data_IF_487597439988
#
_entry.id   IF_487597439988
#
_cell.length_a   1.000
_cell.length_b   1.000
_cell.length_c   1.000
_cell.angle_alpha   90.00
_cell.angle_beta   90.00
_cell.angle_gamma   90.00
#
_symmetry.space_group_name_H-M   'P 1'
#
loop_
_entity.id
_entity.type
_entity.pdbx_description
1 polymer ?
#
# COMPACT_ATOMS: atom_id res chain seq x y z
N UNK A 1 9.19 -20.98 6.47
CA UNK A 1 9.52 -19.44 5.67
C UNK A 1 8.98 -18.42 6.22
N UNK A 2 9.69 -17.63 6.43
CA UNK A 2 9.70 -16.49 6.83
C UNK A 2 8.42 -15.63 6.52
N UNK A 3 7.83 -14.25 7.39
CA UNK A 3 6.83 -13.19 6.41
C UNK A 3 8.32 -12.65 5.52
N UNK A 4 8.89 -12.58 6.13
CA UNK A 4 9.73 -11.56 4.70
C UNK A 4 10.29 -12.46 3.31
N UNK A 5 10.59 -14.03 3.85
CA UNK A 5 11.18 -14.61 2.65
C UNK A 5 9.79 -14.61 1.44
N UNK A 6 8.40 -14.56 2.47
CA UNK A 6 7.46 -14.09 1.57
C UNK A 6 7.33 -13.16 0.47
N UNK A 7 7.61 -12.09 1.26
CA UNK A 7 7.70 -11.03 0.35
C UNK A 7 8.24 -10.68 -0.53
N UNK A 8 9.71 -10.83 0.23
CA UNK A 8 11.17 -11.60 -1.05
C UNK A 8 10.67 -11.87 -2.50
N UNK A 9 10.15 -12.76 -2.43
CA UNK A 9 9.77 -13.73 -3.33
C UNK A 9 8.20 -13.16 -4.06
N UNK A 10 7.64 -12.10 -3.29
CA UNK A 10 6.47 -11.80 -4.38
C UNK A 10 7.13 -10.62 -5.43
N UNK A 11 8.26 -10.17 -4.67
CA UNK A 11 8.72 -8.76 -5.53
C UNK A 11 10.12 -9.56 -6.87
N UNK A 12 10.14 -11.31 -7.10
CA UNK A 12 10.64 -11.49 -8.07
C UNK A 12 10.35 -10.78 -9.17
N UNK A 13 9.45 -10.47 -9.83
CA UNK A 13 9.12 -10.49 -11.11
C UNK A 13 9.96 -8.96 -11.35
N UNK A 14 9.21 -8.02 -10.17
CA UNK A 14 9.78 -6.18 -10.30
C UNK A 14 11.23 -6.64 -9.93
N UNK A 15 11.70 -7.69 -9.34
CA UNK A 15 13.60 -7.54 -9.28
C UNK A 15 14.20 -7.67 -10.29
N UNK A 16 13.46 -8.61 -11.44
CA UNK A 16 13.66 -9.47 -12.46
C UNK A 16 13.84 -7.94 -13.42
N UNK A 17 13.15 -7.31 -13.48
CA UNK A 17 12.94 -5.84 -13.82
C UNK A 17 13.65 -4.71 -13.86
N UNK A 18 13.66 -4.85 -12.72
CA UNK A 18 14.00 -3.58 -12.08
C UNK A 18 15.51 -3.73 -11.81
N UNK A 19 15.68 -4.63 -10.44
CA UNK A 19 16.71 -4.51 -9.62
C UNK A 19 18.23 -4.68 -10.74
N UNK A 20 17.60 -6.27 -11.44
CA UNK A 20 18.40 -6.89 -12.35
C UNK A 20 19.08 -5.75 -12.99
N UNK A 21 18.48 -5.38 -14.31
CA UNK A 21 18.96 -4.08 -15.07
C UNK A 21 19.44 -3.31 -14.80
N UNK A 22 19.32 -2.61 -13.62
CA UNK A 22 19.84 -1.62 -12.82
C UNK A 22 21.09 -2.09 -12.63
N UNK A 23 21.49 -3.14 -12.20
CA UNK A 23 22.87 -3.74 -11.84
C UNK A 23 23.42 -3.97 -13.48
N UNK A 24 23.19 -4.23 -14.06
CA UNK A 24 23.15 -4.25 -15.75
C UNK A 24 24.03 -3.15 -16.45
N UNK A 25 23.15 -1.78 -15.74
CA UNK A 25 23.41 -0.54 -16.24
C UNK A 25 24.54 -0.10 -15.84
N UNK A 26 24.55 -0.80 -14.30
CA UNK A 26 26.05 -0.30 -13.74
C UNK A 26 27.22 -1.13 -13.79
N UNK A 27 27.03 -2.09 -14.84
CA UNK A 27 28.05 -3.30 -15.13
C UNK A 27 29.54 -2.55 -14.68
N UNK A 28 30.63 -3.31 -14.02
CA UNK A 28 31.86 -3.38 -14.39
C UNK A 28 32.60 -2.53 -15.22
N UNK A 29 33.37 -1.46 -15.06
CA UNK A 29 34.48 -0.23 -15.90
C UNK A 29 33.30 0.82 -16.49
N UNK A 30 32.25 0.55 -16.29
CA UNK A 30 31.03 2.03 -16.77
C UNK A 30 31.30 3.16 -16.00
N UNK A 31 31.34 4.10 -16.67
CA UNK A 31 31.55 5.73 -15.75
C UNK A 31 29.97 6.35 -16.25
N UNK A 32 29.58 6.86 -15.07
CA UNK A 32 28.57 7.65 -15.17
C UNK A 32 28.75 8.82 -16.19
N UNK A 33 28.06 8.94 -16.76
CA UNK A 33 27.99 9.47 -18.66
C UNK A 33 26.57 9.79 -18.60
N UNK A 34 26.16 10.05 -19.82
CA UNK A 34 25.22 10.51 -20.03
C UNK A 34 24.10 9.24 -21.15
N UNK A 35 25.04 8.09 -21.85
CA UNK A 35 24.43 7.00 -22.17
C UNK A 35 24.16 6.18 -21.17
N UNK A 36 24.71 6.39 -19.83
CA UNK A 36 24.67 5.21 -18.84
C UNK A 36 23.65 5.92 -18.07
N UNK A 37 23.22 7.18 -18.20
CA UNK A 37 21.61 7.88 -17.50
C UNK A 37 20.68 7.42 -18.81
N UNK A 38 20.82 7.73 -19.67
CA UNK A 38 19.80 7.76 -20.66
C UNK A 38 19.43 6.12 -20.41
N UNK A 39 20.84 4.84 -20.59
CA UNK A 39 20.16 3.33 -20.28
C UNK A 39 19.58 2.99 -18.75
N UNK A 40 19.45 4.27 -18.04
CA UNK A 40 18.76 4.25 -16.70
C UNK A 40 17.46 4.31 -16.23
N UNK A 41 17.38 5.41 -17.63
CA UNK A 41 15.85 6.16 -17.61
C UNK A 41 15.37 5.22 -18.16
N UNK A 42 15.32 4.36 -18.84
CA UNK A 42 15.07 3.46 -19.97
C UNK A 42 14.44 2.39 -18.83
N UNK A 43 15.09 2.09 -18.24
CA UNK A 43 14.80 1.21 -17.30
C UNK A 43 14.20 1.39 -15.87
N UNK A 44 14.07 2.79 -15.45
CA UNK A 44 13.30 3.49 -14.52
C UNK A 44 11.93 3.82 -14.88
N UNK A 45 11.74 4.08 -16.07
CA UNK A 45 10.48 3.94 -16.81
C UNK A 45 9.59 2.70 -17.47
N UNK A 46 10.91 1.74 -17.76
CA UNK A 46 9.98 0.15 -17.82
C UNK A 46 9.34 -0.94 -16.73
N UNK A 47 9.98 -0.02 -15.39
CA UNK A 47 9.63 -0.54 -14.23
C UNK A 47 8.54 0.44 -13.67
N UNK A 48 8.20 1.35 -14.38
CA UNK A 48 7.01 1.97 -14.01
C UNK A 48 6.95 3.48 -13.18
N UNK A 49 8.59 3.73 -12.70
CA UNK A 49 8.46 4.35 -11.47
C UNK A 49 7.99 5.97 -11.95
N UNK A 50 7.61 6.21 -13.15
CA UNK A 50 6.94 7.74 -13.72
C UNK A 50 8.49 8.28 -13.83
N UNK A 51 7.65 9.43 -15.29
CA UNK A 51 8.96 10.36 -15.68
C UNK A 51 9.59 11.61 -14.27
N UNK A 52 8.50 12.04 -13.65
CA UNK A 52 9.06 13.35 -12.68
C UNK A 52 9.61 12.58 -11.52
N UNK A 53 9.54 11.00 -11.55
CA UNK A 53 10.24 10.56 -10.33
C UNK A 53 11.55 10.43 -11.23
N UNK A 54 11.69 9.54 -11.86
CA UNK A 54 13.20 9.22 -12.91
C UNK A 54 14.01 10.05 -12.85
N UNK A 55 13.02 11.36 -13.65
CA UNK A 55 13.97 13.11 -13.73
C UNK A 55 14.79 13.20 -12.36
N UNK A 56 13.92 13.18 -11.12
CA UNK A 56 14.51 13.22 -9.82
C UNK A 56 15.37 12.76 -9.42
N UNK A 57 15.45 11.23 -9.60
CA UNK A 57 16.75 10.52 -9.22
C UNK A 57 18.01 10.23 -10.11
N UNK A 58 17.82 10.50 -11.56
CA UNK A 58 19.01 10.80 -12.00
C UNK A 58 19.12 12.12 -11.95
N UNK A 59 18.86 13.74 -11.59
CA UNK A 59 19.39 14.82 -11.28
C UNK A 59 20.47 14.37 -10.16
N UNK A 60 19.31 13.57 -8.81
CA UNK A 60 19.77 13.49 -7.85
C UNK A 60 21.51 12.46 -7.82
N UNK A 61 21.25 11.49 -8.44
CA UNK A 61 22.69 10.80 -8.96
C UNK A 61 23.86 11.20 -9.48
N UNK A 62 23.74 12.52 -10.63
CA UNK A 62 24.61 12.91 -10.77
C UNK A 62 25.18 14.20 -9.95
N UNK A 63 23.89 14.53 -8.86
CA UNK A 63 24.60 15.31 -7.80
C UNK A 63 25.38 14.93 -6.92
N UNK A 64 24.83 13.82 -6.18
CA UNK A 64 25.74 13.20 -5.60
C UNK A 64 27.03 12.40 -5.65
N UNK A 65 27.02 11.56 -7.30
CA UNK A 65 28.45 11.51 -7.74
C UNK A 65 29.08 12.86 -7.41
N UNK A 66 29.05 13.69 -8.12
CA UNK A 66 29.63 14.81 -8.25
C UNK A 66 30.05 15.39 -7.03
N UNK A 67 29.83 15.48 -5.78
CA UNK A 67 29.57 15.78 -4.44
C UNK A 67 30.64 15.15 -3.75
N UNK A 68 30.53 13.78 -3.93
CA UNK A 68 31.01 12.81 -3.77
C UNK A 68 32.74 12.19 -4.38
N UNK A 69 32.33 13.00 -5.39
CA UNK A 69 34.13 13.14 -6.51
C UNK A 69 34.40 11.54 -6.91
N UNK A 70 33.77 11.12 -6.99
CA UNK A 70 33.49 9.29 -7.65
C UNK A 70 33.97 8.50 -6.97
N UNK A 71 34.17 8.62 -5.35
CA UNK A 71 34.45 8.04 -4.55
C UNK A 71 33.78 6.28 -4.13
N UNK A 72 32.06 7.28 -4.36
CA UNK A 72 31.23 5.74 -3.57
C UNK A 72 30.54 5.32 -5.62
N UNK A 73 30.18 3.88 -5.42
CA UNK A 73 29.51 3.51 -6.61
C UNK A 73 28.10 4.18 -7.08
N UNK A 74 28.10 4.41 -7.86
CA UNK A 74 26.80 4.99 -8.83
C UNK A 74 25.50 4.26 -8.21
N UNK A 75 25.74 2.98 -8.27
CA UNK A 75 24.94 2.34 -8.32
C UNK A 75 24.26 1.76 -6.30
N UNK A 76 25.16 2.36 -5.86
CA UNK A 76 24.91 2.75 -4.54
C UNK A 76 24.55 3.83 -3.70
N UNK A 77 25.08 4.90 -4.64
CA UNK A 77 24.28 6.30 -4.36
C UNK A 77 22.52 6.65 -5.26
N UNK A 78 22.71 5.54 -5.98
CA UNK A 78 20.89 5.75 -6.33
C UNK A 78 20.45 4.59 -5.52
N UNK A 79 20.71 3.70 -5.44
CA UNK A 79 19.93 2.71 -4.06
C UNK A 79 19.92 3.26 -2.90
N UNK A 80 20.56 4.40 -2.84
CA UNK A 80 20.30 5.40 -0.78
C UNK A 80 19.39 6.45 -1.31
N UNK A 81 19.04 6.69 -2.66
CA UNK A 81 18.17 7.93 -2.59
C UNK A 81 17.06 7.42 -3.04
N UNK A 82 16.76 5.74 -3.63
CA UNK A 82 15.57 5.29 -3.33
C UNK A 82 14.68 4.60 -2.34
N UNK A 83 15.47 3.88 -1.27
CA UNK A 83 15.67 3.83 0.06
C UNK A 83 14.42 5.63 0.57
N UNK A 84 16.03 6.39 0.63
CA UNK A 84 14.85 7.78 1.05
C UNK A 84 13.67 8.07 0.42
N UNK A 85 13.39 7.67 -0.62
CA UNK A 85 12.03 8.18 -1.13
C UNK A 85 11.07 7.17 -0.32
N UNK A 86 11.86 5.81 -0.19
CA UNK A 86 10.70 5.21 0.25
C UNK A 86 10.33 5.29 2.24
N UNK A 87 11.60 5.58 2.36
CA UNK A 87 11.06 5.78 3.66
C UNK A 87 10.53 7.40 4.41
N UNK A 88 10.32 8.12 3.37
CA UNK A 88 9.43 9.42 3.67
C UNK A 88 7.71 8.69 3.39
N UNK A 89 7.64 7.91 2.55
CA UNK A 89 5.92 6.94 2.51
C UNK A 89 6.10 5.92 4.10
N UNK A 90 6.85 5.48 4.75
CA UNK A 90 7.20 4.69 6.08
C UNK A 90 6.25 5.85 7.26
N UNK A 91 5.59 4.58 7.50
CA UNK A 91 4.55 5.39 9.08
C UNK A 91 4.82 4.72 10.14
N UNK A 92 5.39 5.26 11.09
CA UNK A 92 5.25 4.45 12.38
C UNK A 92 3.69 4.00 12.37
N UNK A 93 3.59 2.48 13.33
CA UNK A 93 2.20 1.74 13.38
C UNK A 93 1.24 2.93 14.15
N UNK A 94 0.51 3.12 13.55
CA UNK A 94 -1.27 3.88 14.15
C UNK A 94 -1.22 3.23 15.51
N UNK A 95 -1.02 3.78 17.08
CA UNK A 95 -1.59 3.32 17.78
C UNK A 95 -2.48 3.24 18.29
N UNK A 96 -3.57 2.33 18.59
CA UNK A 96 -4.69 1.69 19.33
C UNK A 96 -5.16 2.77 20.80
N UNK A 97 -5.67 3.93 20.64
CA UNK A 97 -5.83 4.51 21.71
C UNK A 97 -7.11 4.63 21.98
N UNK A 98 -7.98 4.43 21.33
CA UNK A 98 -9.66 4.34 21.46
C UNK A 98 -10.75 2.94 21.02
N UNK A 99 -11.41 2.57 21.58
CA UNK A 99 -11.69 1.49 21.41
C UNK A 99 -13.03 1.53 21.03
N UNK A 100 -13.62 0.74 20.07
CA UNK A 100 -12.95 -0.03 18.63
C UNK A 100 -12.19 1.52 18.12
N UNK A 101 -10.63 1.12 17.35
CA UNK A 101 -10.01 1.89 16.42
C UNK A 101 -11.29 1.66 14.99
N UNK A 102 -11.31 2.26 14.48
CA UNK A 102 -12.43 2.21 13.27
C UNK A 102 -11.09 2.48 12.16
N UNK A 103 -11.10 1.52 11.12
CA UNK A 103 -10.71 1.52 10.03
C UNK A 103 -11.73 1.36 8.96
N UNK A 104 -11.66 2.82 8.09
CA UNK A 104 -12.54 2.31 6.50
C UNK A 104 -11.08 2.01 5.67
N UNK A 105 -11.78 1.26 5.05
CA UNK A 105 -11.11 0.83 3.29
C UNK A 105 -11.81 1.26 2.33
N UNK A 106 -11.18 2.44 1.38
CA UNK A 106 -11.77 2.71 0.34
C UNK A 106 -10.61 2.21 -0.76
N UNK A 107 -11.21 2.08 -1.92
CA UNK A 107 -10.03 2.37 -3.25
C UNK A 107 -11.46 1.99 -4.64
N UNK A 108 -11.12 1.88 -6.06
CA UNK A 108 -11.84 1.30 -7.24
C UNK A 108 -12.13 -0.39 -6.91
N UNK A 109 -13.24 -0.90 -7.34
CA UNK A 109 -13.21 -2.41 -7.67
C UNK A 109 -12.39 -3.07 -7.83
N UNK A 110 -12.03 -4.27 -7.83
CA UNK A 110 -10.96 -4.70 -7.70
C UNK A 110 -9.45 -4.75 -7.31
N UNK A 111 -9.79 -4.06 -6.46
CA UNK A 111 -8.12 -3.45 -5.98
C UNK A 111 -7.32 -4.25 -4.55
N UNK A 112 -8.76 -5.12 -4.59
CA UNK A 112 -8.35 -5.83 -3.37
C UNK A 112 -8.96 -5.78 -2.06
N UNK A 113 -10.01 -4.80 -1.80
CA UNK A 113 -10.16 -3.81 -0.41
C UNK A 113 -11.12 -5.65 0.37
N UNK A 114 -12.13 -6.41 -0.14
CA UNK A 114 -12.22 -7.03 0.61
C UNK A 114 -11.61 -8.43 1.25
N UNK A 115 -10.57 -8.44 0.35
CA UNK A 115 -9.55 -9.57 0.25
C UNK A 115 -8.41 -8.69 2.05
N UNK A 116 -8.14 -7.64 1.29
CA UNK A 116 -7.38 -6.55 2.41
C UNK A 116 -8.01 -6.80 4.09
N UNK A 117 -8.93 -6.51 4.30
CA UNK A 117 -9.90 -6.57 5.19
C UNK A 117 -10.00 -8.15 5.60
N UNK A 118 -10.14 -8.44 4.79
CA UNK A 118 -9.66 -10.37 5.81
C UNK A 118 -8.52 -10.52 6.40
N UNK A 119 -7.21 -10.34 5.43
CA UNK A 119 -6.09 -10.36 5.67
C UNK A 119 -5.69 -9.20 6.94
N UNK A 120 -6.54 -7.98 7.30
CA UNK A 120 -5.98 -7.49 8.53
C UNK A 120 -7.02 -8.18 9.09
N UNK A 121 -8.02 -8.72 9.36
CA UNK A 121 -8.48 -8.94 10.56
C UNK A 121 -7.76 -10.22 11.20
N UNK A 122 -6.87 -11.08 10.36
CA UNK A 122 -5.93 -12.20 10.86
C UNK A 122 -5.19 -11.50 11.48
N UNK A 123 -4.15 -10.63 10.44
CA UNK A 123 -3.39 -9.68 11.25
C UNK A 123 -3.28 -9.18 12.71
N UNK A 124 -4.59 -8.85 13.00
CA UNK A 124 -4.68 -7.53 14.25
C UNK A 124 -4.97 -9.17 14.89
N UNK A 125 -6.07 -9.94 14.64
CA UNK A 125 -6.32 -11.34 15.65
C UNK A 125 -5.10 -11.65 16.11
N UNK A 126 -4.17 -11.71 15.01
CA UNK A 126 -2.66 -12.31 16.06
C UNK A 126 -1.72 -11.55 16.52
N UNK A 127 -2.43 -10.50 16.66
CA UNK A 127 -1.83 -9.54 17.76
C UNK A 127 -2.45 -9.74 19.18
N UNK A 128 -3.46 -10.96 18.72
CA UNK A 128 -4.62 -10.61 20.45
C UNK A 128 -5.60 -10.08 20.41
N UNK A 129 -5.66 -8.76 18.97
CA UNK A 129 -6.87 -7.73 19.23
C UNK A 129 -8.06 -8.60 18.76
N UNK A 130 -9.62 -8.24 19.97
CA UNK A 130 -10.69 -8.33 19.01
C UNK A 130 -10.90 -7.60 17.68
N UNK A 131 -11.90 -8.01 16.79
CA UNK A 131 -11.70 -7.28 15.23
C UNK A 131 -13.59 -8.05 14.95
N UNK A 132 -14.39 -6.69 14.81
CA UNK A 132 -16.30 -6.68 14.01
C UNK A 132 -15.17 -6.33 12.49
N UNK A 133 -15.93 -6.88 11.53
CA UNK A 133 -15.74 -6.01 10.42
C UNK A 133 -17.53 -5.49 9.89
N UNK A 134 -17.48 -4.56 9.00
CA UNK A 134 -18.53 -3.93 8.22
C UNK A 134 -19.20 -4.27 6.83
N UNK A 135 -19.75 -4.95 6.17
CA UNK A 135 -20.03 -5.06 4.98
C UNK A 135 -20.80 -3.79 4.26
N UNK A 136 -20.10 -2.85 4.29
CA UNK A 136 -20.61 -1.31 3.86
C UNK A 136 -20.70 -1.51 2.66
N UNK A 137 -20.12 -2.15 1.98
CA UNK A 137 -20.48 -2.35 0.04
C UNK A 137 -21.55 -3.03 -0.52
N UNK A 138 -22.37 -2.62 0.00
CA UNK A 138 -23.80 -3.28 0.02
C UNK A 138 -24.34 -3.22 -1.70
N UNK A 139 -23.38 -2.76 -2.43
CA UNK A 139 -24.33 -2.28 -3.74
C UNK A 139 -23.99 -3.63 -4.56
N UNK A 140 -22.86 -4.41 -3.97
CA UNK A 140 -22.45 -6.05 -4.38
C UNK A 140 -22.69 -6.99 -3.80
N UNK A 141 -23.30 -7.68 -3.84
CA UNK A 141 -24.23 -8.91 -3.06
C UNK A 141 -22.86 -9.85 -2.78
N UNK A 142 -22.34 -10.22 -3.99
CA UNK A 142 -20.80 -11.21 -3.80
C UNK A 142 -20.15 -10.55 -3.18
N UNK A 143 -19.72 -9.19 -2.63
CA UNK A 143 -18.60 -7.97 -2.12
C UNK A 143 -19.35 -8.99 -0.71
N UNK A 144 -20.51 -8.82 0.12
CA UNK A 144 -20.80 -9.07 1.18
C UNK A 144 -20.82 -11.16 1.68
N UNK A 145 -21.30 -11.51 0.65
CA UNK A 145 -21.03 -12.81 0.59
C UNK A 145 -19.24 -12.91 0.80
N UNK A 146 -18.30 -12.67 0.19
CA UNK A 146 -16.81 -12.98 0.08
C UNK A 146 -16.22 -11.82 1.43
N UNK A 147 -17.04 -11.07 2.49
CA UNK A 147 -16.29 -10.74 3.33
C UNK A 147 -17.01 -11.83 4.63
N UNK A 148 -18.00 -12.08 4.10
CA UNK A 148 -18.81 -13.46 5.12
C UNK A 148 -17.94 -14.38 5.46
N UNK A 149 -16.94 -14.92 4.23
CA UNK A 149 -16.52 -16.24 4.03
C UNK A 149 -15.24 -15.91 4.94
N UNK A 150 -14.38 -14.71 4.86
CA UNK A 150 -13.39 -14.00 5.02
C UNK A 150 -13.63 -13.90 7.23
N UNK A 151 -14.49 -13.23 7.03
CA UNK A 151 -15.29 -13.51 8.54
C UNK A 151 -15.12 -15.05 9.16
N UNK A 152 -15.97 -15.82 8.42
CA UNK A 152 -15.61 -17.08 9.18
C UNK A 152 -14.25 -18.09 9.27
N UNK A 153 -13.91 -17.15 7.81
CA UNK A 153 -12.23 -18.30 7.99
C UNK A 153 -11.00 -17.21 9.32
N UNK A 154 -11.15 -16.11 9.17
CA UNK A 154 -10.32 -15.76 10.09
C UNK A 154 -11.35 -15.81 11.87
N UNK A 155 -12.69 -16.22 11.91
CA UNK A 155 -13.40 -16.63 13.11
C UNK A 155 -13.82 -14.81 13.72
N UNK A 156 -13.70 -13.97 12.72
CA UNK A 156 -14.27 -12.88 12.96
C UNK A 156 -15.86 -12.40 12.81
N UNK A 157 -16.49 -11.66 13.73
CA UNK A 157 -17.74 -11.29 13.26
C UNK A 157 -17.84 -10.61 11.91
N UNK A 158 -19.00 -10.77 11.49
CA UNK A 158 -19.86 -9.55 10.50
C UNK A 158 -20.53 -9.13 10.65
N UNK A 159 -20.72 -7.56 10.67
CA UNK A 159 -21.89 -7.26 10.31
C UNK A 159 -22.37 -6.77 9.24
N UNK A 160 -23.74 -7.18 8.63
CA UNK A 160 -24.24 -6.90 7.14
C UNK A 160 -25.18 -6.51 6.91
N UNK A 161 -25.86 -5.89 5.94
CA UNK A 161 -27.21 -5.38 5.90
C UNK A 161 -27.57 -6.20 4.70
N UNK A 162 -28.98 -6.40 4.42
CA UNK A 162 -29.07 -6.37 3.31
C UNK A 162 -28.49 -5.86 1.62
N UNK A 163 -29.08 -6.90 0.26
CA UNK A 163 -28.32 -6.21 -0.57
C UNK A 163 -29.06 -4.84 -1.28
N UNK A 164 -27.93 -4.15 -1.30
CA UNK A 164 -28.95 -2.31 -1.36
C UNK A 164 -28.93 -1.89 -0.25
N UNK A 165 -28.64 -2.64 0.59
CA UNK A 165 -29.24 -1.52 2.49
C UNK A 165 -28.14 -0.18 2.10
N UNK A 166 -28.91 0.53 2.95
CA UNK A 166 -27.71 1.57 3.32
C UNK A 166 -26.78 1.48 3.48
N UNK A 167 -25.59 1.84 3.04
CA UNK A 167 -24.10 1.23 3.49
C UNK A 167 -23.71 2.01 4.89
N UNK A 168 -24.11 3.76 4.86
CA UNK A 168 -24.40 3.73 6.59
C UNK A 168 -24.67 3.75 7.21
N UNK A 169 -25.94 3.02 7.35
CA UNK A 169 -26.39 2.30 7.91
C UNK A 169 -25.74 1.17 8.80
N UNK A 170 -25.36 0.17 7.73
CA UNK A 170 -24.46 -0.91 8.03
C UNK A 170 -23.06 -0.51 9.04
N UNK A 171 -22.65 0.71 8.49
CA UNK A 171 -21.52 1.11 9.01
C UNK A 171 -22.07 1.64 10.55
N UNK A 172 -22.89 2.21 10.79
CA UNK A 172 -23.58 2.13 12.16
C UNK A 172 -23.61 1.30 13.15
N UNK A 173 -24.32 0.10 12.71
CA UNK A 173 -24.96 -0.98 13.23
C UNK A 173 -23.73 -1.81 13.57
N UNK A 174 -22.56 -1.64 12.51
CA UNK A 174 -21.17 -2.61 13.01
C UNK A 174 -20.21 -1.97 14.13
N UNK A 175 -20.43 -0.41 13.74
CA UNK A 175 -20.42 0.38 15.48
C UNK A 175 -20.83 0.19 16.76
N UNK A 176 -21.88 0.06 16.78
CA UNK A 176 -22.88 0.14 18.18
C UNK A 176 -22.33 -1.11 18.36
N UNK A 177 -22.06 -2.05 17.47
CA UNK A 177 -21.88 -3.83 17.75
C UNK A 177 -20.53 -3.80 18.08
N UNK A 178 -19.39 -2.60 17.99
CA UNK A 178 -19.06 -3.23 17.83
C UNK A 178 -18.26 -2.53 19.74
N UNK A 179 -18.78 -1.23 19.81
CA UNK A 179 -18.83 -0.72 21.17
C UNK A 179 -19.67 -1.20 22.41
N UNK A 180 -20.59 -2.05 21.77
CA UNK A 180 -21.30 -3.20 22.78
C UNK A 180 -20.49 -4.26 23.00
N UNK A 181 -19.72 -4.65 22.34
CA UNK A 181 -18.46 -6.13 22.65
C UNK A 181 -17.27 -5.81 23.28
N UNK A 182 -16.71 -4.15 23.24
CA UNK A 182 -15.80 -3.91 23.87
C UNK A 182 -14.67 -4.18 22.58
N UNK A 183 -14.62 -4.16 21.27
CA UNK A 183 -14.17 -4.58 20.33
C UNK A 183 -12.48 -3.90 20.31
N UNK A 184 -11.95 -4.26 19.76
CA UNK A 184 -10.43 -3.01 19.96
C UNK A 184 -10.52 -2.85 18.63
N UNK A 185 -10.95 -3.30 17.28
CA UNK A 185 -11.02 -2.87 15.60
C UNK A 185 -12.25 -2.82 15.24
N UNK A 186 -12.24 -1.73 14.28
CA UNK A 186 -13.55 -2.13 13.54
C UNK A 186 -13.17 -2.35 12.07
N UNK A 187 -13.24 -3.04 11.14
CA UNK A 187 -12.81 -2.14 9.58
C UNK A 187 -13.70 -2.54 8.68
N UNK A 188 -14.04 -1.53 8.26
CA UNK A 188 -15.41 -1.23 7.38
C UNK A 188 -14.93 -1.55 6.28
N UNK A 189 -15.53 -2.07 4.84
CA UNK A 189 -15.83 -2.37 3.45
C UNK A 189 -16.41 -1.61 2.70
N UNK A 190 -15.96 -0.64 2.23
CA UNK A 190 -16.61 0.46 1.23
C UNK A 190 -16.87 -0.15 -0.32
N UNK A 191 -18.15 0.57 -0.73
CA UNK A 191 -17.74 0.40 -2.53
C UNK A 191 -16.86 1.27 -3.13
N UNK A 192 -16.62 0.78 -4.33
CA UNK A 192 -15.13 1.32 -4.86
C UNK A 192 -16.00 1.77 -6.44
N UNK A 193 -16.86 2.16 -6.77
CA UNK A 193 -17.63 2.80 -7.92
C UNK A 193 -16.94 4.10 -8.29
N UNK A 194 -16.22 3.99 -8.64
CA UNK A 194 -15.27 5.16 -9.16
C UNK A 194 -15.32 6.21 -10.04
N UNK A 195 -16.67 5.31 -11.56
CA UNK A 195 -16.87 5.46 -12.41
C UNK A 195 -18.33 6.42 -12.29
N UNK A 196 -18.63 6.35 -10.82
CA UNK A 196 -19.94 7.42 -10.53
C UNK A 196 -19.43 8.17 -9.29
N UNK A 197 -18.31 9.13 -9.33
CA UNK A 197 -17.30 9.82 -8.42
C UNK A 197 -18.12 10.41 -7.63
N UNK A 198 -18.85 11.28 -7.93
CA UNK A 198 -19.83 11.91 -6.96
C UNK A 198 -20.61 11.18 -6.11
N UNK A 199 -21.48 9.98 -6.59
CA UNK A 199 -22.28 9.46 -5.56
C UNK A 199 -21.27 8.23 -4.60
N UNK A 200 -20.36 7.76 -5.11
CA UNK A 200 -19.47 7.35 -4.09
C UNK A 200 -18.83 8.23 -3.35
N UNK A 201 -18.37 9.19 -3.48
CA UNK A 201 -17.71 10.15 -2.49
C UNK A 201 -18.81 10.76 -1.52
N UNK A 202 -20.27 10.97 -2.34
CA UNK A 202 -21.31 11.23 -0.65
C UNK A 202 -21.27 9.68 0.05
N UNK A 203 -21.51 8.90 -0.17
CA UNK A 203 -21.78 7.72 -0.14
C UNK A 203 -20.17 7.65 1.33
N UNK A 204 -19.24 7.88 0.85
CA UNK A 204 -18.10 7.59 1.89
C UNK A 204 -18.00 8.63 3.01
N UNK A 205 -18.65 9.76 2.27
CA UNK A 205 -18.71 10.79 3.41
C UNK A 205 -20.42 11.14 4.39
N UNK A 206 -21.08 9.91 3.78
CA UNK A 206 -22.05 9.60 4.54
C UNK A 206 -21.75 8.52 5.94
N UNK A 207 -21.21 8.01 5.48
CA UNK A 207 -20.37 6.78 6.65
C UNK A 207 -19.47 7.47 7.20
N UNK A 208 -18.50 8.30 6.90
CA UNK A 208 -17.71 9.18 7.98
C UNK A 208 -18.60 9.92 9.00
N UNK A 209 -19.69 10.51 8.64
CA UNK A 209 -20.46 11.41 9.15
C UNK A 209 -21.31 10.83 10.45
N UNK A 210 -21.82 9.18 9.71
CA UNK A 210 -22.93 8.55 11.31
C UNK A 210 -21.81 7.98 12.03
N UNK A 211 -20.59 7.64 11.65
CA UNK A 211 -19.17 7.69 12.41
C UNK A 211 -19.35 8.35 13.71
N UNK A 212 -18.81 9.52 13.29
CA UNK A 212 -18.77 10.43 14.57
C UNK A 212 -19.93 11.43 15.03
N UNK A 213 -20.79 10.86 14.77
CA UNK A 213 -22.27 11.18 15.39
C UNK A 213 -21.95 9.91 16.89
N UNK A 214 -21.23 8.74 16.83
CA UNK A 214 -21.28 8.07 17.79
C UNK A 214 -19.52 8.04 18.68
N UNK A 215 -18.72 7.90 17.77
CA UNK A 215 -17.09 8.44 17.87
C UNK A 215 -16.70 9.70 17.21
N UNK A 216 -16.33 11.03 18.17
CA UNK A 216 -16.18 12.10 17.28
C UNK A 216 -15.32 11.77 16.38
N UNK A 217 -14.11 11.02 16.67
CA UNK A 217 -12.62 11.10 16.35
C UNK A 217 -12.44 9.87 14.85
N UNK A 218 -13.86 9.21 14.86
CA UNK A 218 -14.26 8.26 13.84
C UNK A 218 -14.05 8.36 12.35
N UNK A 219 -13.85 8.06 11.37
CA UNK A 219 -12.74 6.89 11.11
C UNK A 219 -11.54 7.36 11.93
N UNK A 220 -10.79 6.32 12.40
CA UNK A 220 -9.22 7.21 12.56
C UNK A 220 -8.35 6.56 11.56
N UNK A 221 -9.02 5.76 10.80
CA UNK A 221 -7.86 5.82 9.60
C UNK A 221 -8.65 5.29 8.32
N UNK A 222 -8.23 5.86 7.38
CA UNK A 222 -8.95 5.50 5.90
C UNK A 222 -7.58 5.31 5.28
N UNK A 223 -7.82 4.06 4.70
CA UNK A 223 -6.66 3.03 3.84
C UNK A 223 -7.38 3.14 2.57
N UNK A 224 -6.52 3.64 1.50
CA UNK A 224 -7.05 3.39 0.49
C UNK A 224 -5.84 2.19 -0.25
N UNK A 225 -6.54 1.11 -0.94
CA UNK A 225 -6.08 0.13 -1.42
C UNK A 225 -5.76 0.61 -3.19
N UNK A 226 -4.64 0.20 -3.15
CA UNK A 226 -4.05 0.50 -4.58
C UNK A 226 -3.79 -1.01 -4.91
N UNK A 227 -4.02 -1.51 -6.36
CA UNK A 227 -3.37 -2.52 -7.22
C UNK A 227 -2.37 -2.13 -7.67
N UNK A 228 -1.30 -2.51 -7.36
CA UNK A 228 0.51 -2.62 -7.90
C UNK A 228 0.26 -2.75 -9.47
N UNK A 229 -0.46 -3.72 -9.88
CA UNK A 229 -0.13 -4.08 -11.35
C UNK A 229 -0.98 -2.71 -12.24
N UNK A 230 -1.51 -2.33 -11.73
CA UNK A 230 -2.11 -0.93 -12.38
C UNK A 230 -1.38 0.30 -13.02
N UNK A 231 0.30 0.18 -12.04
CA UNK A 231 1.29 0.86 -11.91
C UNK A 231 1.16 2.35 -12.35
N UNK A 232 0.52 3.29 -12.97
CA UNK A 232 0.75 5.19 -13.39
C UNK A 232 -0.59 4.89 -13.03
N UNK A 233 -1.61 4.04 -13.77
CA UNK A 233 -3.21 4.58 -13.08
C UNK A 233 -3.58 4.49 -12.05
N UNK A 234 -3.41 3.54 -11.26
CA UNK A 234 -3.02 3.28 -9.90
C UNK A 234 -2.80 4.77 -8.99
N UNK A 235 -1.43 5.33 -9.73
CA UNK A 235 -1.27 6.43 -8.58
C UNK A 235 -1.97 7.51 -9.65
N UNK A 236 -2.80 7.64 -10.46
CA UNK A 236 -3.89 8.75 -10.81
C UNK A 236 -4.77 8.69 -9.95
N UNK A 237 -5.22 7.47 -9.90
CA UNK A 237 -7.18 7.06 -8.81
C UNK A 237 -6.21 7.53 -7.65
N UNK A 238 -4.88 7.20 -7.22
CA UNK A 238 -4.80 7.38 -5.83
C UNK A 238 -5.09 9.18 -5.70
N UNK A 239 -4.42 9.69 -6.31
CA UNK A 239 -4.82 11.63 -6.28
C UNK A 239 -5.63 11.88 -6.43
N UNK A 240 -6.77 11.39 -7.52
CA UNK A 240 -8.55 11.53 -7.56
C UNK A 240 -8.87 11.22 -6.16
N UNK A 241 -8.61 10.18 -5.37
CA UNK A 241 -8.89 9.71 -3.92
C UNK A 241 -8.87 10.77 -3.00
N UNK A 242 -7.11 10.82 -2.83
CA UNK A 242 -7.03 12.05 -1.83
C UNK A 242 -7.16 13.23 -1.96
N UNK A 243 -8.31 14.18 -3.04
CA UNK A 243 -8.57 15.63 -3.44
C UNK A 243 -10.38 15.01 -2.74
N UNK A 244 -11.14 14.06 -2.34
CA UNK A 244 -11.95 14.13 -2.20
C UNK A 244 -12.34 13.46 -0.49
N UNK A 245 -11.46 12.49 -0.37
CA UNK A 245 -11.44 11.84 1.09
C UNK A 245 -10.09 11.71 2.09
N UNK A 246 -10.00 11.87 3.30
CA UNK A 246 -9.08 12.37 3.93
C UNK A 246 -8.24 10.93 4.24
N UNK A 247 -7.31 10.61 3.28
CA UNK A 247 -6.58 9.26 3.34
C UNK A 247 -5.52 9.58 4.09
N UNK A 248 -5.62 8.03 5.07
CA UNK A 248 -4.22 8.39 6.50
C UNK A 248 -3.30 7.64 5.77
N UNK A 249 -3.51 6.68 5.01
CA UNK A 249 -2.58 5.78 4.39
C UNK A 249 -3.03 4.98 3.08
N UNK A 250 -2.09 4.05 2.82
CA UNK A 250 -1.87 3.29 1.79
C UNK A 250 -2.05 2.17 1.99
N UNK A 251 -2.61 0.82 1.15
CA UNK A 251 -2.63 -0.10 0.83
C UNK A 251 -2.43 -0.73 -0.31
N UNK A 252 -1.07 -1.57 -0.15
CA UNK A 252 -0.40 -1.66 -2.35
C UNK A 252 -1.10 -2.76 -2.27
N UNK A 253 -1.39 -3.44 -3.29
CA UNK A 253 -2.04 -5.21 -3.19
C UNK A 253 -1.51 -5.46 -4.62
N UNK A 254 -1.69 -7.04 -4.74
CA UNK A 254 -1.14 -7.73 -5.82
C UNK A 254 0.71 -7.49 -6.42
N UNK A 255 1.30 -7.22 -5.51
CA UNK A 255 2.46 -6.73 -5.54
C UNK A 255 3.28 -7.98 -6.23
N UNK A 256 3.22 -9.09 -6.14
CA UNK A 256 3.42 -10.31 -6.60
C UNK A 256 3.34 -10.67 -8.18
N UNK A 257 2.12 -9.78 -8.73
CA UNK A 257 1.44 -9.88 -9.72
C UNK A 257 1.88 -9.58 -10.94
N UNK A 258 2.82 -8.41 -10.57
CA UNK A 258 3.55 -7.18 -11.25
C UNK A 258 5.10 -7.35 -11.49
N UNK A 259 5.53 -6.83 -12.85
CA UNK A 259 6.89 -6.25 -13.09
C UNK A 259 7.08 -4.93 -12.79
N UNK A 260 6.05 -3.80 -12.57
CA UNK A 260 5.71 -2.81 -12.49
C UNK A 260 5.72 -1.81 -11.02
N UNK A 261 6.67 -2.85 -10.46
CA UNK A 261 6.67 -2.33 -9.11
C UNK A 261 7.29 -1.21 -8.90
N UNK A 262 7.91 -0.94 -9.80
CA UNK A 262 8.25 0.87 -9.56
C UNK A 262 7.94 1.84 -9.19
N UNK A 263 6.03 1.97 -9.51
CA UNK A 263 5.23 2.65 -9.24
C UNK A 263 5.24 2.97 -7.91
N UNK A 264 5.31 1.91 -6.63
CA UNK A 264 5.59 2.38 -5.16
C UNK A 264 6.46 3.31 -5.08
N UNK A 265 7.71 3.46 -5.98
CA UNK A 265 8.87 4.63 -5.69
C UNK A 265 8.20 6.20 -5.98
N UNK A 266 7.16 5.95 -7.38
CA UNK A 266 6.57 7.10 -7.48
C UNK A 266 5.43 7.69 -6.86
N UNK A 267 4.51 6.31 -6.08
CA UNK A 267 3.48 6.57 -5.04
C UNK A 267 4.29 7.48 -4.12
N UNK A 268 5.12 6.68 -3.46
CA UNK A 268 6.04 7.39 -2.28
C UNK A 268 6.21 8.45 -2.34
N UNK A 269 7.14 9.20 -3.60
CA UNK A 269 7.02 10.72 -4.22
C UNK A 269 6.15 11.23 -4.03
N UNK A 270 5.14 11.27 -4.83
CA UNK A 270 3.69 11.93 -5.01
C UNK A 270 2.88 12.34 -4.58
N UNK A 271 2.90 11.13 -3.25
CA UNK A 271 1.80 11.34 -2.54
C UNK A 271 1.65 12.23 -1.15
N UNK A 272 2.93 11.84 -0.44
CA UNK A 272 2.73 12.03 1.01
C UNK A 272 2.69 11.45 1.80
N UNK A 273 1.73 10.47 1.81
CA UNK A 273 0.92 9.47 2.16
C UNK A 273 1.52 8.00 2.40
N UNK A 274 0.96 7.66 4.09
CA UNK A 274 2.47 6.95 4.14
C UNK A 274 1.92 4.87 3.73
N UNK A 275 2.05 4.53 3.29
CA UNK A 275 1.88 3.01 3.17
C UNK A 275 2.00 2.63 4.27
N UNK A 276 0.78 1.91 4.99
CA UNK A 276 0.54 0.67 5.91
C UNK A 276 1.08 -0.24 5.82
N UNK A 277 0.44 -1.12 4.83
CA UNK A 277 0.66 -2.40 4.43
C UNK A 277 0.79 -2.22 3.14
N UNK A 278 1.68 -3.83 2.30
CA UNK A 278 1.96 -5.00 1.33
C UNK A 278 0.88 -5.71 1.50
N UNK A 279 0.67 -6.47 0.39
CA UNK A 279 -0.58 -7.13 -0.04
C UNK A 279 0.11 -8.50 -1.17
N UNK A 280 -0.09 -9.28 -0.67
CA UNK A 280 0.89 -10.62 -1.89
C UNK A 280 -0.44 -11.74 -1.98
N UNK A 281 0.08 -12.74 -3.19
CA UNK A 281 -0.66 -13.87 -2.73
C UNK A 281 -2.32 -14.04 -2.32
N UNK A 282 -3.03 -14.76 -2.07
CA UNK A 282 -4.03 -15.00 -2.03
C UNK A 282 -4.65 -15.76 -0.17
N UNK A 283 -3.12 -16.15 0.25
CA UNK A 283 -3.24 -16.68 1.82
C UNK A 283 -3.61 -15.54 2.62
N UNK A 284 -4.34 -15.74 4.31
CA UNK A 284 -4.61 -14.79 5.16
C UNK A 284 -3.25 -14.14 5.68
N UNK A 285 -2.15 -14.71 5.56
CA UNK A 285 -0.86 -14.37 6.15
C UNK A 285 -0.26 -13.92 4.91
N UNK A 286 -0.58 -13.61 4.01
CA UNK A 286 -0.03 -12.81 2.47
C UNK A 286 -0.60 -11.15 2.85
N UNK A 287 0.10 -10.55 3.21
CA UNK A 287 -0.16 -9.28 4.06
C UNK A 287 1.27 -8.59 5.13
N UNK A 288 2.01 -7.78 4.76
CA UNK A 288 2.62 -7.58 5.37
C UNK A 288 2.97 -5.87 5.87
N UNK A 289 2.91 -5.21 7.30
CA UNK A 289 3.30 -3.82 7.51
C UNK A 289 4.75 -3.29 6.36
N UNK A 290 4.45 -2.55 5.93
CA UNK A 290 5.65 -1.53 5.25
C UNK A 290 6.73 -1.26 5.63
N UNK A 291 7.32 -1.59 5.25
CA UNK A 291 9.21 -1.81 6.15
C UNK A 291 9.83 -0.90 4.71
N UNK A 292 10.20 -0.01 4.42
CA UNK A 292 11.36 1.09 3.43
C UNK A 292 12.56 0.19 3.42
N UNK A 293 13.13 -0.40 4.16
CA UNK A 293 14.76 -1.21 4.02
C UNK A 293 14.35 -2.44 3.26
N UNK A 294 13.38 -3.07 3.44
CA UNK A 294 13.04 -4.71 3.73
C UNK A 294 12.43 -4.72 1.70
N UNK A 295 11.62 -3.49 1.89
CA UNK A 295 11.37 -3.44 0.54
C UNK A 295 12.17 -2.78 -0.54
N UNK A 296 13.05 -2.24 -0.50
CA UNK A 296 14.53 -1.90 -1.34
C UNK A 296 15.23 -2.64 -1.36
N UNK A 297 15.77 -4.00 -0.52
CA UNK A 297 16.18 -5.23 -0.48
C UNK A 297 15.37 -6.15 -1.29
N UNK A 298 14.24 -6.16 -0.95
CA UNK A 298 13.49 -6.80 -1.89
C UNK A 298 12.95 -6.48 -3.89
N UNK A 299 13.21 -5.57 -3.65
CA UNK A 299 12.89 -4.85 -5.42
C UNK A 299 14.78 -4.88 -6.19
N UNK A 300 15.31 -4.20 -5.20
CA UNK A 300 17.02 -4.00 -5.85
C UNK A 300 18.23 -4.82 -5.50
N UNK A 301 17.76 -5.85 -4.57
CA UNK A 301 18.63 -6.89 -4.45
C UNK A 301 19.59 -7.11 -3.22
N UNK A 302 20.14 -7.51 -2.96
CA UNK A 302 21.21 -7.40 -1.16
C UNK A 302 22.12 -5.99 -1.74
N UNK A 303 22.44 -5.49 -0.97
CA UNK A 303 23.79 -4.87 -0.62
C UNK A 303 24.80 -5.89 -0.74
N UNK A 304 25.74 -5.71 -1.74
CA UNK A 304 26.73 -6.36 -1.55
C UNK A 304 27.79 -5.56 -0.20
N UNK A 305 28.05 -6.48 0.97
CA UNK A 305 28.63 -5.82 1.58
C UNK A 305 29.86 -5.28 1.38
N UNK A 306 29.79 -4.08 2.07
CA UNK A 306 30.68 -2.67 1.92
C UNK A 306 32.26 -3.67 1.83
N UNK A 307 33.24 -3.18 0.93
CA UNK A 307 34.58 -4.19 0.82
C UNK A 307 35.27 -3.52 2.32
N UNK A 308 35.31 -4.17 3.55
CA UNK A 308 35.77 -3.63 4.58
C UNK A 308 37.02 -2.99 4.40
N UNK A 309 37.17 -1.82 5.42
CA UNK A 309 38.18 -1.04 5.55
C UNK A 309 39.45 -2.09 6.04
N UNK A 310 40.74 -2.10 5.12
CA UNK A 310 41.80 -2.88 5.33
C UNK A 310 42.62 -1.82 5.81
#
# INVERSE_FOLDING_TARGET
>A
MGLFDKVKQAFRKTREVLGEKIAAVFAPGRKLDDKLLADLEDVLLAADVGVDTTDELLAGLKKAAKEDGGKTDPQLLLRAQIVELLRRSEAAAVPIQEKPHVIMMIGVNGTGKTTTIGKLAHFYKGQGKSVVLAAADTFRAAAIEQLQIWGERSGVRVIAGAANADSAAVAFDALDAALTRGADILLIDTAGRLHTKVNLMKELEKVSRVLKKKVATAPHEVLLVLDATTGQNGLNQALEFTRVAPVSGLVLTKIDGTAKGGVIIGISRKLGIPIRFVGFGESMEDLSPFNADKFAESLLGEVPAAVGEA
#
